data_IF_382193905716
#
_entry.id   IF_382193905716
#
_cell.length_a   1.000
_cell.length_b   1.000
_cell.length_c   1.000
_cell.angle_alpha   90.00
_cell.angle_beta   90.00
_cell.angle_gamma   90.00
#
_symmetry.space_group_name_H-M   'P 1'
#
loop_
_entity.id
_entity.type
_entity.pdbx_description
1 polymer ?
#
# COMPACT_ATOMS: atom_id res chain seq x y z
N UNK A 1 -21.43 -6.44 12.02
CA UNK A 1 -19.63 -6.46 12.06
C UNK A 1 -19.49 -4.60 12.04
N UNK A 2 -18.82 -4.52 12.99
CA UNK A 2 -18.23 -3.31 12.87
C UNK A 2 -16.91 -3.06 11.92
N UNK A 3 -17.10 -1.93 11.47
CA UNK A 3 -16.16 -1.47 10.14
C UNK A 3 -14.83 -1.22 10.71
N UNK A 4 -13.87 -1.38 9.48
CA UNK A 4 -12.22 -1.35 9.97
C UNK A 4 -12.55 0.29 10.39
N UNK A 5 -13.10 1.04 9.97
CA UNK A 5 -12.83 2.49 10.65
C UNK A 5 -13.00 2.75 11.79
N UNK A 6 -14.28 1.68 12.44
CA UNK A 6 -14.48 2.21 13.75
C UNK A 6 -13.23 1.06 14.53
N UNK A 7 -12.52 0.25 13.96
CA UNK A 7 -11.39 0.04 14.37
C UNK A 7 -9.72 0.66 14.75
N UNK A 8 -10.11 1.54 13.25
CA UNK A 8 -8.71 2.47 13.29
C UNK A 8 -9.21 3.27 14.67
N UNK A 9 -10.41 4.07 14.50
CA UNK A 9 -10.88 5.00 15.29
C UNK A 9 -10.68 4.46 16.71
N UNK A 10 -10.93 3.75 17.13
CA UNK A 10 -10.86 2.93 18.68
C UNK A 10 -9.43 2.99 19.23
N UNK A 11 -8.45 2.82 18.03
CA UNK A 11 -6.63 2.68 18.35
C UNK A 11 -6.53 3.83 19.02
N UNK A 12 -6.94 5.10 18.15
CA UNK A 12 -6.66 6.63 18.67
C UNK A 12 -6.98 7.25 19.57
N UNK A 13 -7.98 6.16 20.33
CA UNK A 13 -9.13 7.01 21.64
C UNK A 13 -8.30 6.29 22.87
N UNK A 14 -6.97 5.58 22.90
CA UNK A 14 -6.40 5.08 24.22
C UNK A 14 -4.96 5.38 24.02
N UNK A 15 -4.19 5.82 23.13
CA UNK A 15 -2.71 5.91 23.00
C UNK A 15 -2.27 7.52 23.63
N UNK A 16 -1.55 6.59 24.92
CA UNK A 16 -1.25 8.02 25.64
C UNK A 16 -0.14 9.06 24.93
N UNK A 17 -0.13 9.97 25.50
CA UNK A 17 0.85 11.31 25.11
C UNK A 17 1.79 10.77 25.12
N UNK A 18 2.31 9.61 26.16
CA UNK A 18 3.94 9.11 25.98
C UNK A 18 4.50 7.98 24.97
N UNK A 19 2.76 6.89 25.11
CA UNK A 19 2.93 6.15 23.63
C UNK A 19 3.23 6.86 22.26
N UNK A 20 2.38 7.62 22.33
CA UNK A 20 2.75 8.46 21.12
C UNK A 20 4.39 9.05 20.73
N UNK A 21 4.45 9.91 21.41
CA UNK A 21 6.41 9.99 21.77
C UNK A 21 7.30 9.10 21.56
N UNK A 22 6.63 7.51 21.89
CA UNK A 22 7.70 6.37 21.65
C UNK A 22 7.43 5.81 20.41
N UNK A 23 6.09 6.10 20.33
CA UNK A 23 6.37 5.49 18.97
C UNK A 23 6.72 6.45 17.71
N UNK A 24 6.79 8.11 17.99
CA UNK A 24 7.53 8.93 17.00
C UNK A 24 8.78 8.58 17.16
N UNK A 25 9.46 8.54 18.28
CA UNK A 25 11.04 8.49 18.27
C UNK A 25 11.05 7.17 17.28
N UNK A 26 10.70 5.88 17.35
CA UNK A 26 10.48 4.88 16.87
C UNK A 26 10.72 5.34 15.35
N UNK A 27 9.59 5.45 15.14
CA UNK A 27 9.13 6.25 13.57
C UNK A 27 10.92 7.05 13.37
N UNK A 28 11.26 8.20 14.06
CA UNK A 28 12.53 8.93 13.26
C UNK A 28 13.65 8.04 13.00
N UNK A 29 13.44 7.04 14.17
CA UNK A 29 14.91 6.29 13.85
C UNK A 29 14.52 5.21 12.63
N UNK A 30 13.11 5.28 11.71
CA UNK A 30 13.24 4.59 10.53
C UNK A 30 12.53 3.13 10.82
N UNK A 31 11.52 3.34 11.95
CA UNK A 31 11.14 1.88 11.91
C UNK A 31 9.98 2.09 11.62
N UNK A 32 8.50 1.38 11.06
CA UNK A 32 7.29 1.05 10.52
C UNK A 32 6.45 1.21 12.09
N UNK A 33 5.99 1.65 12.09
CA UNK A 33 4.80 1.28 13.77
C UNK A 33 3.54 1.62 13.04
N UNK A 34 3.35 2.31 11.54
CA UNK A 34 2.43 1.50 11.25
C UNK A 34 1.98 0.57 10.09
N UNK A 35 1.43 -0.27 9.91
CA UNK A 35 1.37 -1.33 8.79
C UNK A 35 0.72 0.08 7.29
N UNK A 36 1.83 -0.88 6.09
CA UNK A 36 1.32 0.39 4.92
C UNK A 36 1.87 1.97 5.00
N UNK A 37 2.75 2.60 6.43
CA UNK A 37 3.36 3.79 6.55
C UNK A 37 4.68 4.16 6.73
N UNK A 38 5.09 2.95 5.81
CA UNK A 38 6.74 2.78 5.46
C UNK A 38 7.30 4.23 5.34
N UNK A 39 8.39 4.45 5.39
CA UNK A 39 9.32 5.85 5.19
C UNK A 39 8.56 6.93 5.81
N UNK A 40 7.62 7.15 6.54
CA UNK A 40 7.37 8.23 7.61
C UNK A 40 8.30 8.06 8.25
N UNK A 41 8.37 9.81 9.18
CA UNK A 41 9.21 9.81 10.35
C UNK A 41 8.96 10.44 11.26
N UNK A 42 7.07 9.88 11.51
CA UNK A 42 6.43 9.94 12.77
C UNK A 42 5.40 9.47 12.86
N UNK A 43 4.48 9.26 14.11
CA UNK A 43 3.66 8.23 13.91
C UNK A 43 2.50 9.06 12.47
N UNK A 44 2.17 10.16 12.52
CA UNK A 44 0.90 10.73 11.82
C UNK A 44 1.86 10.66 10.14
N UNK A 45 2.72 11.15 10.03
CA UNK A 45 3.74 10.60 8.72
C UNK A 45 3.25 9.57 7.89
N UNK A 46 3.17 8.31 9.11
CA UNK A 46 3.32 6.95 8.56
C UNK A 46 1.46 6.63 9.16
N UNK A 47 0.69 7.24 9.26
CA UNK A 47 -0.88 6.75 8.80
C UNK A 47 -1.05 7.79 8.22
N UNK A 48 -0.92 9.10 7.41
CA UNK A 48 -0.97 9.49 6.37
C UNK A 48 -0.43 8.96 4.84
N UNK A 49 0.81 8.17 5.10
CA UNK A 49 0.83 7.51 4.06
C UNK A 49 0.22 6.36 3.53
N UNK A 50 -0.23 5.67 4.91
CA UNK A 50 -1.09 4.37 4.99
C UNK A 50 -2.47 4.54 4.55
N UNK A 51 -2.75 5.63 4.76
CA UNK A 51 -4.25 6.24 4.28
C UNK A 51 -4.28 6.58 2.64
N UNK A 52 -3.30 7.18 2.47
CA UNK A 52 -3.03 7.62 0.68
C UNK A 52 -2.64 6.60 -0.16
N UNK A 53 -1.90 5.66 0.46
CA UNK A 53 -1.72 4.06 0.01
C UNK A 53 -3.06 3.23 -0.30
N UNK A 54 -3.50 3.44 0.88
CA UNK A 54 -5.37 2.80 0.80
C UNK A 54 -5.67 2.87 -0.16
N UNK A 55 -6.44 4.51 0.07
CA UNK A 55 -6.80 5.20 -1.15
C UNK A 55 -6.56 5.32 -2.72
N UNK A 56 -5.52 4.88 -2.58
CA UNK A 56 -4.99 5.38 -4.17
C UNK A 56 -4.95 3.77 -4.47
N UNK A 57 -5.21 2.82 -3.74
CA UNK A 57 -5.31 1.39 -3.91
C UNK A 57 -7.04 0.99 -4.15
N UNK A 58 -7.37 1.62 -4.07
CA UNK A 58 -8.92 1.50 -4.05
C UNK A 58 -9.45 2.19 -5.23
N UNK A 59 -8.73 3.39 -5.37
CA UNK A 59 -8.90 4.45 -7.02
C UNK A 59 -8.90 3.44 -8.10
N UNK A 60 -7.67 2.70 -8.18
CA UNK A 60 -7.10 1.93 -9.00
C UNK A 60 -7.83 0.68 -9.48
N UNK A 61 -7.93 0.19 -7.89
CA UNK A 61 -9.41 -1.15 -8.05
C UNK A 61 -10.66 -0.38 -8.92
N UNK A 62 -11.26 0.87 -8.58
CA UNK A 62 -12.50 0.95 -9.24
C UNK A 62 -12.23 1.39 -10.57
N UNK A 63 -11.07 2.18 -11.04
CA UNK A 63 -10.71 2.80 -12.52
C UNK A 63 -10.38 1.19 -13.14
N UNK A 64 -9.80 -0.05 -12.56
CA UNK A 64 -9.42 -0.96 -13.55
C UNK A 64 -10.73 -2.51 -13.55
N UNK A 65 -11.52 -2.15 -12.21
CA UNK A 65 -12.07 -3.63 -11.83
C UNK A 65 -11.17 -4.58 -11.22
N UNK A 66 -12.12 -5.23 -10.49
CA UNK A 66 -11.62 -5.89 -9.89
C UNK A 66 -10.98 -7.43 -10.24
N UNK A 67 -10.68 -7.72 -11.45
CA UNK A 67 -10.07 -8.58 -12.77
C UNK A 67 -8.46 -7.44 -12.95
N UNK A 68 -8.72 -6.35 -13.55
CA UNK A 68 -7.60 -5.78 -13.62
C UNK A 68 -6.86 -5.35 -12.70
N UNK A 69 -7.25 -4.91 -11.23
CA UNK A 69 -6.51 -4.52 -10.47
C UNK A 69 -6.11 -6.22 -10.05
N UNK A 70 -6.32 -7.50 -10.02
CA UNK A 70 -5.68 -8.44 -9.69
C UNK A 70 -4.63 -8.87 -10.56
N UNK A 71 -5.19 -8.47 -11.79
CA UNK A 71 -3.76 -8.77 -12.65
C UNK A 71 -3.06 -8.19 -12.52
N UNK A 72 -2.79 -6.71 -12.21
CA UNK A 72 -1.95 -5.76 -11.89
C UNK A 72 -1.21 -6.54 -11.08
N UNK A 73 -1.52 -6.63 -9.93
CA UNK A 73 -1.07 -7.75 -8.70
C UNK A 73 0.10 -8.43 -8.79
N UNK A 74 -0.64 -9.97 -9.83
CA UNK A 74 -0.01 -10.57 -10.06
C UNK A 74 1.23 -10.03 -10.85
N UNK A 75 1.49 -9.32 -12.08
CA UNK A 75 2.09 -8.56 -12.83
C UNK A 75 3.61 -7.87 -11.78
N UNK A 76 2.89 -7.47 -10.05
CA UNK A 76 3.87 -6.89 -9.65
C UNK A 76 4.71 -8.18 -8.84
N UNK A 77 4.05 -9.02 -8.51
CA UNK A 77 4.57 -9.98 -7.55
C UNK A 77 5.53 -11.17 -8.41
N UNK A 78 5.29 -10.73 -9.68
CA UNK A 78 6.23 -11.48 -10.94
C UNK A 78 7.68 -10.80 -11.02
N UNK A 79 7.76 -9.41 -10.59
CA UNK A 79 8.71 -8.61 -10.56
C UNK A 79 10.15 -9.54 -9.91
N UNK A 80 11.12 -9.47 -10.13
CA UNK A 80 12.58 -9.86 -9.71
C UNK A 80 13.88 -8.80 -9.29
N UNK A 81 14.62 -8.96 -9.26
CA UNK A 81 15.56 -7.64 -9.37
C UNK A 81 16.04 -7.25 -10.56
N UNK A 82 16.35 -8.52 -11.30
CA UNK A 82 16.89 -8.15 -12.67
C UNK A 82 15.92 -8.23 -13.94
N UNK A 83 14.52 -8.42 -13.53
CA UNK A 83 13.56 -8.20 -14.56
C UNK A 83 12.35 -7.63 -13.98
N UNK A 84 11.76 -6.86 -14.97
CA UNK A 84 10.00 -6.53 -14.50
C UNK A 84 9.20 -7.39 -14.58
N UNK A 85 7.92 -7.46 -13.75
CA UNK A 85 6.74 -8.09 -13.67
C UNK A 85 6.28 -8.22 -15.28
N UNK A 86 6.41 -7.31 -16.26
CA UNK A 86 6.20 -7.79 -17.56
C UNK A 86 6.66 -8.44 -18.33
N UNK A 87 8.09 -8.04 -17.98
CA UNK A 87 9.16 -9.52 -18.78
C UNK A 87 9.11 -11.16 -18.40
N UNK A 88 8.60 -11.01 -17.06
CA UNK A 88 8.49 -12.56 -16.36
C UNK A 88 7.14 -12.71 -17.03
N UNK A 89 6.24 -12.12 -16.95
CA UNK A 89 4.73 -12.73 -17.97
C UNK A 89 4.96 -13.29 -19.12
N UNK A 90 5.68 -12.30 -19.65
CA UNK A 90 5.58 -12.92 -21.37
C UNK A 90 6.86 -14.12 -21.33
N UNK A 91 7.95 -14.01 -20.47
CA UNK A 91 8.52 -15.68 -20.71
C UNK A 91 7.93 -16.64 -20.28
N UNK A 92 6.93 -16.61 -18.81
CA UNK A 92 6.12 -17.63 -17.89
C UNK A 92 4.69 -17.63 -19.34
N UNK A 93 4.74 -16.94 -20.06
CA UNK A 93 3.32 -16.64 -21.12
C UNK A 93 1.86 -16.52 -20.64
N UNK A 94 2.43 -15.68 -19.18
CA UNK A 94 0.76 -15.16 -18.56
C UNK A 94 0.67 -14.55 -19.24
N UNK A 95 -0.74 -14.07 -19.94
CA UNK A 95 -1.09 -13.25 -20.55
C UNK A 95 -1.72 -12.00 -19.57
N UNK A 96 -1.05 -10.57 -20.28
CA UNK A 96 -1.45 -9.75 -19.07
C UNK A 96 -1.33 -8.73 -20.40
N UNK A 97 -2.52 -7.92 -20.01
CA UNK A 97 -2.77 -7.23 -21.14
C UNK A 97 -2.27 -5.36 -20.50
N UNK A 98 -1.03 -5.41 -21.01
CA UNK A 98 -0.27 -4.42 -20.62
C UNK A 98 -0.72 -2.64 -20.89
N UNK A 99 -1.78 -2.53 -21.74
CA UNK A 99 -2.51 -1.30 -22.37
C UNK A 99 -3.28 -1.29 -21.36
N UNK A 100 -3.82 -2.07 -20.30
CA UNK A 100 -5.13 -1.36 -19.28
C UNK A 100 -3.98 -0.77 -18.08
N UNK A 101 -2.27 -0.89 -18.27
CA UNK A 101 -1.74 0.16 -17.14
C UNK A 101 -1.39 1.06 -17.40
N UNK A 102 -1.11 1.47 -18.38
CA UNK A 102 -0.11 2.82 -19.39
C UNK A 102 -1.09 3.66 -19.13
N UNK A 103 -0.90 4.86 -18.90
CA UNK A 103 -1.68 5.79 -19.80
C UNK A 103 -0.70 5.94 -21.21
N UNK A 104 -1.62 6.07 -22.22
CA UNK A 104 -1.37 7.02 -23.72
C UNK A 104 -0.47 8.28 -23.12
N UNK A 105 0.42 8.15 -23.67
CA UNK A 105 0.72 10.04 -23.26
C UNK A 105 1.00 10.80 -24.60
#
# INVERSE_FOLDING_TARGET
MASQQQQSRKMHEQISEEEKRELDQRAAQGETVVPGGTRGKSLEAQERLAEGRSRGGQTRKDQLGTEGYQEMGKKGGLSTTDKSGGERAEEEGIPIDESKYTRNK
#
